data_IF_258600726369
#
_entry.id   IF_258600726369
#
_cell.length_a   1.000
_cell.length_b   1.000
_cell.length_c   1.000
_cell.angle_alpha   90.00
_cell.angle_beta   90.00
_cell.angle_gamma   90.00
#
_symmetry.space_group_name_H-M   'P 1'
#
loop_
_entity.id
_entity.type
_entity.pdbx_description
1 polymer ?
#
# COMPACT_ATOMS: atom_id res chain seq x y z
N UNK A 1 26.97 -16.62 14.82
CA UNK A 1 25.71 -15.65 14.46
C UNK A 1 26.99 -14.02 14.20
N UNK A 2 26.04 -13.58 13.23
CA UNK A 2 26.12 -12.20 13.06
C UNK A 2 25.70 -11.34 13.77
N UNK A 3 26.81 -10.29 14.27
CA UNK A 3 26.04 -9.40 14.98
C UNK A 3 24.21 -8.32 14.94
N UNK A 4 24.68 -8.14 13.93
CA UNK A 4 23.13 -7.44 12.50
C UNK A 4 22.22 -8.63 12.75
N UNK A 5 22.38 -10.06 12.89
CA UNK A 5 21.74 -10.69 12.37
C UNK A 5 20.91 -10.92 13.78
N UNK A 6 21.26 -10.69 14.92
CA UNK A 6 21.42 -11.16 16.72
C UNK A 6 20.56 -9.49 17.11
N UNK A 7 20.64 -8.76 16.40
CA UNK A 7 20.03 -7.70 16.91
C UNK A 7 18.85 -7.22 16.29
N UNK A 8 18.51 -7.57 14.84
CA UNK A 8 17.32 -7.98 14.06
C UNK A 8 16.51 -8.89 14.70
N UNK A 9 17.10 -9.73 15.29
CA UNK A 9 15.75 -11.29 15.78
C UNK A 9 15.60 -10.20 17.20
N UNK A 10 16.32 -10.18 17.96
CA UNK A 10 15.88 -8.95 19.39
C UNK A 10 15.12 -8.24 18.86
N UNK A 11 15.04 -7.68 18.02
CA UNK A 11 14.00 -6.19 17.52
C UNK A 11 13.11 -7.13 16.96
N UNK A 12 12.62 -8.19 15.97
CA UNK A 12 11.54 -8.30 15.57
C UNK A 12 10.89 -9.20 16.79
N UNK A 13 11.70 -9.97 18.42
CA UNK A 13 10.97 -10.72 19.32
C UNK A 13 10.11 -9.11 20.54
N UNK A 14 11.09 -8.16 20.06
CA UNK A 14 10.24 -7.48 21.03
C UNK A 14 9.48 -6.42 20.48
N UNK A 15 9.25 -6.42 19.42
CA UNK A 15 8.13 -6.29 18.36
C UNK A 15 6.90 -7.27 18.71
N UNK A 16 7.12 -8.16 18.35
CA UNK A 16 6.23 -9.31 18.70
C UNK A 16 5.56 -9.85 19.80
N UNK A 17 6.27 -8.95 21.25
CA UNK A 17 5.73 -9.05 22.67
C UNK A 17 5.14 -8.12 22.49
N UNK A 18 5.40 -6.79 22.44
CA UNK A 18 4.94 -5.80 22.51
C UNK A 18 3.29 -5.63 21.26
N UNK A 19 3.51 -6.62 20.03
CA UNK A 19 1.95 -6.31 19.62
C UNK A 19 1.16 -7.15 20.38
N UNK A 20 2.06 -8.79 20.80
CA UNK A 20 0.93 -9.70 21.49
C UNK A 20 0.60 -9.22 23.18
N UNK A 21 1.17 -8.08 23.85
CA UNK A 21 0.85 -7.89 24.76
C UNK A 21 -0.34 -6.78 24.23
N UNK A 22 -0.29 -5.73 23.51
CA UNK A 22 -1.34 -4.55 23.46
C UNK A 22 -2.48 -5.59 22.54
N UNK A 23 -2.39 -6.53 21.38
CA UNK A 23 -3.49 -7.36 21.47
C UNK A 23 -4.37 -8.12 22.44
N UNK A 24 -3.77 -8.44 23.81
CA UNK A 24 -4.60 -8.77 24.58
C UNK A 24 -5.93 -7.27 25.42
N UNK A 25 -5.60 -6.38 24.93
CA UNK A 25 -6.63 -5.28 25.28
C UNK A 25 -7.36 -5.13 23.82
N UNK A 26 -7.68 -6.23 23.03
CA UNK A 26 -8.83 -6.01 21.95
C UNK A 26 -9.99 -6.85 22.20
N UNK A 27 -11.38 -5.95 22.89
CA UNK A 27 -12.36 -6.77 23.41
C UNK A 27 -13.35 -7.03 22.64
N UNK A 28 -13.05 -6.66 21.20
CA UNK A 28 -14.22 -6.33 20.15
C UNK A 28 -14.26 -6.02 18.68
N UNK A 29 -15.16 -6.12 17.90
CA UNK A 29 -14.80 -6.18 16.36
C UNK A 29 -14.79 -4.64 16.22
N UNK A 30 -15.68 -3.76 16.87
CA UNK A 30 -14.98 -2.33 16.69
C UNK A 30 -13.82 -1.73 17.02
N UNK A 31 -13.06 -2.27 18.03
CA UNK A 31 -12.39 -1.99 18.18
C UNK A 31 -11.00 -2.27 17.36
N UNK A 32 -10.98 -3.78 16.97
CA UNK A 32 -10.39 -4.19 16.02
C UNK A 32 -10.20 -3.39 14.54
N UNK A 33 -11.89 -3.30 14.07
CA UNK A 33 -12.02 -2.91 12.67
C UNK A 33 -11.66 -1.40 12.39
N UNK A 34 -12.33 -0.77 13.34
CA UNK A 34 -12.24 0.81 13.37
C UNK A 34 -11.52 2.02 14.13
N UNK A 35 -11.07 0.53 15.72
CA UNK A 35 -10.57 1.81 16.49
C UNK A 35 -11.05 2.70 17.44
N UNK A 36 -12.85 2.32 17.42
CA UNK A 36 -13.50 2.87 17.60
C UNK A 36 -14.14 4.70 17.34
N UNK A 37 -13.22 4.68 16.48
CA UNK A 37 -13.16 6.16 15.74
C UNK A 37 -12.72 7.48 16.22
N UNK A 38 -12.14 6.86 17.24
CA UNK A 38 -11.08 7.57 18.24
C UNK A 38 -9.61 8.42 18.07
N UNK A 39 -8.87 8.12 16.29
CA UNK A 39 -7.75 8.36 15.76
C UNK A 39 -7.88 9.69 16.20
N UNK A 40 -7.33 10.68 16.71
CA UNK A 40 -6.48 12.01 16.38
C UNK A 40 -5.71 11.93 15.09
N UNK A 41 -5.26 13.33 14.89
CA UNK A 41 -3.75 13.80 14.04
C UNK A 41 -2.81 13.02 13.68
N UNK A 42 -2.58 13.10 15.25
CA UNK A 42 -0.66 12.28 15.92
C UNK A 42 -1.09 11.21 15.29
N UNK A 43 -1.75 10.17 15.54
CA UNK A 43 -2.27 9.09 15.65
C UNK A 43 -2.44 8.27 14.20
N UNK A 44 -3.26 9.26 13.54
CA UNK A 44 -3.86 9.51 12.27
C UNK A 44 -2.55 9.43 11.65
N UNK A 45 -1.86 9.96 11.47
CA UNK A 45 -0.43 10.75 10.54
C UNK A 45 0.32 9.41 11.00
N UNK A 46 1.06 8.79 12.07
CA UNK A 46 1.89 7.97 12.32
C UNK A 46 1.39 6.84 12.19
N UNK A 47 0.09 6.19 11.91
CA UNK A 47 -0.32 4.54 11.89
C UNK A 47 -0.72 5.19 9.76
N UNK A 48 -1.18 6.11 9.16
CA UNK A 48 -0.39 5.97 7.83
C UNK A 48 0.55 6.21 7.34
N UNK A 49 1.92 7.45 7.73
CA UNK A 49 2.66 7.11 7.05
C UNK A 49 3.53 5.45 7.68
N UNK A 50 3.24 4.73 8.75
CA UNK A 50 4.17 3.65 9.37
C UNK A 50 3.90 2.98 8.74
N UNK A 51 2.44 2.59 7.25
CA UNK A 51 1.83 1.75 6.38
C UNK A 51 2.57 1.83 5.02
N UNK A 52 2.93 2.94 4.84
CA UNK A 52 2.96 3.90 3.74
C UNK A 52 4.53 3.85 3.69
N UNK A 53 5.33 3.97 4.23
CA UNK A 53 6.39 3.06 4.57
C UNK A 53 6.96 1.61 4.20
N UNK A 54 7.26 1.06 3.73
CA UNK A 54 7.06 -0.26 3.44
C UNK A 54 7.34 -0.42 2.57
N UNK A 55 8.05 -1.97 1.51
CA UNK A 55 8.86 -2.40 0.76
C UNK A 55 9.01 -1.60 -0.52
N UNK A 56 7.44 -1.26 -1.00
CA UNK A 56 7.72 -0.64 -2.26
C UNK A 56 8.57 0.94 -2.37
N UNK A 57 8.34 1.44 -0.53
CA UNK A 57 8.79 2.90 -0.19
C UNK A 57 10.19 2.54 -0.18
N UNK A 58 10.71 1.25 0.29
CA UNK A 58 12.12 1.34 0.90
C UNK A 58 12.84 0.33 -0.21
N UNK A 59 12.77 -0.79 -0.10
CA UNK A 59 13.60 -1.70 -1.01
C UNK A 59 13.35 -1.85 -2.28
N UNK A 60 12.00 -1.51 -2.53
CA UNK A 60 11.27 -1.27 -4.31
C UNK A 60 12.20 0.27 -4.79
N UNK A 61 11.82 1.19 -4.05
CA UNK A 61 12.34 3.08 -3.99
C UNK A 61 13.77 3.01 -4.16
N UNK A 62 14.71 2.00 -3.80
CA UNK A 62 15.65 2.35 -3.33
C UNK A 62 16.42 1.52 -5.10
N UNK A 63 15.38 0.51 -5.26
CA UNK A 63 16.04 -0.42 -6.38
C UNK A 63 15.81 0.09 -7.60
N UNK A 64 14.60 0.68 -8.02
CA UNK A 64 14.47 2.10 -8.87
C UNK A 64 15.83 3.21 -8.93
N UNK A 65 15.48 3.70 -7.56
CA UNK A 65 16.93 4.79 -7.68
C UNK A 65 18.35 3.77 -8.01
N UNK A 66 18.58 2.71 -7.60
CA UNK A 66 19.78 2.33 -8.34
C UNK A 66 19.92 1.80 -9.91
N UNK A 67 18.67 1.39 -10.40
CA UNK A 67 18.41 1.14 -12.06
C UNK A 67 18.09 3.07 -12.70
N UNK A 68 16.91 3.54 -12.13
CA UNK A 68 16.68 4.29 -13.19
C UNK A 68 16.93 6.16 -12.41
N UNK A 69 18.15 6.06 -11.72
CA UNK A 69 18.22 6.92 -10.99
C UNK A 69 17.27 8.46 -10.18
N UNK A 70 17.00 9.39 -10.55
CA UNK A 70 16.42 10.25 -9.74
C UNK A 70 14.78 10.56 -10.39
N UNK A 71 14.41 9.42 -11.14
CA UNK A 71 13.07 9.50 -11.58
C UNK A 71 12.43 8.63 -10.95
N UNK A 72 13.12 7.55 -10.19
CA UNK A 72 12.31 6.99 -9.25
C UNK A 72 11.75 7.53 -8.32
N UNK A 73 12.56 8.87 -7.73
CA UNK A 73 11.09 10.06 -6.74
C UNK A 73 9.90 9.64 -7.24
N UNK A 74 9.07 9.59 -8.42
CA UNK A 74 8.32 9.69 -7.92
C UNK A 74 7.25 8.79 -8.40
N UNK A 75 8.09 7.27 -7.88
CA UNK A 75 7.15 5.82 -6.86
C UNK A 75 6.21 6.75 -5.60
N UNK A 76 7.56 7.50 -4.69
CA UNK A 76 6.73 7.13 -3.52
C UNK A 76 6.40 9.20 -3.50
N UNK A 77 7.00 10.12 -4.36
CA UNK A 77 6.12 10.79 -4.55
C UNK A 77 4.80 11.39 -5.11
N UNK A 78 4.15 10.36 -5.90
CA UNK A 78 3.21 10.45 -6.74
C UNK A 78 1.79 9.75 -5.56
N UNK A 79 2.29 8.97 -4.55
CA UNK A 79 2.17 8.70 -3.48
C UNK A 79 1.51 9.36 -2.79
N UNK A 80 2.38 10.73 -2.21
CA UNK A 80 2.59 11.76 -1.60
C UNK A 80 1.20 12.43 -2.04
N UNK A 81 1.22 12.81 -3.71
CA UNK A 81 0.37 13.03 -4.23
C UNK A 81 -0.80 12.86 -4.04
N UNK A 82 -1.52 11.28 -4.07
CA UNK A 82 -2.60 10.92 -3.86
C UNK A 82 -3.33 11.17 -2.87
N UNK A 83 -2.29 11.04 -0.99
CA UNK A 83 -2.52 11.55 -0.10
C UNK A 83 -2.23 12.94 0.16
N UNK A 84 -2.42 14.26 -0.81
CA UNK A 84 -2.59 15.39 -0.79
C UNK A 84 -3.80 15.70 -1.37
N UNK A 85 -4.38 14.86 -1.90
CA UNK A 85 -5.73 14.69 -2.99
C UNK A 85 -7.05 14.11 -1.36
N UNK A 86 -6.49 13.05 -0.97
CA UNK A 86 -7.09 12.71 0.44
C UNK A 86 -7.85 13.60 1.56
N UNK A 87 -6.67 13.84 2.05
CA UNK A 87 -6.28 15.27 2.79
C UNK A 87 -7.14 16.45 2.83
N UNK A 88 -7.56 17.10 1.56
CA UNK A 88 -7.90 18.91 0.93
C UNK A 88 -9.51 18.03 0.81
N UNK A 89 -9.68 16.86 -0.16
CA UNK A 89 -10.94 16.70 -1.15
C UNK A 89 -11.62 15.55 -0.21
N UNK A 90 -11.33 14.34 -0.77
CA UNK A 90 -11.85 13.40 -0.64
C UNK A 90 -11.81 12.65 1.04
N UNK A 91 -11.52 12.31 1.32
CA UNK A 91 -10.72 11.85 2.67
C UNK A 91 -11.61 12.54 3.34
N UNK A 92 -12.10 13.96 4.34
CA UNK A 92 -13.09 14.05 5.02
C UNK A 92 -14.45 13.83 4.62
N UNK A 93 -14.84 14.14 3.27
CA UNK A 93 -16.16 13.43 2.62
C UNK A 93 -16.44 11.81 2.94
N UNK A 94 -15.59 11.32 2.41
CA UNK A 94 -15.77 9.51 2.86
C UNK A 94 -15.59 9.38 4.40
N UNK A 95 -14.72 9.77 5.39
CA UNK A 95 -14.83 9.94 6.42
C UNK A 95 -16.62 10.34 7.07
N UNK A 96 -16.72 11.57 6.70
CA UNK A 96 -18.21 12.00 6.86
C UNK A 96 -19.28 10.99 6.78
N UNK A 97 -19.72 10.36 5.94
CA UNK A 97 -20.14 9.00 5.42
C UNK A 97 -19.94 7.70 5.51
N UNK A 98 -18.77 7.48 6.20
CA UNK A 98 -18.61 6.00 7.07
C UNK A 98 -19.28 6.58 8.59
N UNK A 99 -19.32 7.58 9.17
CA UNK A 99 -19.89 7.76 10.09
C UNK A 99 -21.37 8.18 10.68
N UNK A 100 -21.70 8.43 9.48
CA UNK A 100 -22.91 8.36 9.09
C UNK A 100 -23.79 7.11 8.72
N UNK A 101 -23.52 6.75 8.69
CA UNK A 101 -23.90 5.03 8.03
C UNK A 101 -22.96 4.14 8.77
N UNK A 102 -22.30 4.15 10.07
CA UNK A 102 -21.37 2.77 10.63
C UNK A 102 -20.73 2.37 9.69
N UNK A 103 -19.98 2.21 8.38
CA UNK A 103 -19.58 1.71 7.68
C UNK A 103 -18.11 1.76 8.36
N UNK A 104 -17.09 0.41 7.91
CA UNK A 104 -16.18 -0.18 8.86
C UNK A 104 -14.96 -0.68 7.34
N UNK A 105 -15.79 -0.95 6.45
CA UNK A 105 -14.82 -1.19 5.03
C UNK A 105 -15.27 -0.31 3.51
N UNK A 106 -14.41 -0.10 2.77
CA UNK A 106 -15.11 0.22 1.42
C UNK A 106 -16.10 -0.39 0.79
N UNK A 107 -15.72 -2.03 1.01
CA UNK A 107 -16.85 -2.57 0.71
C UNK A 107 -18.59 -1.95 1.45
N UNK A 108 -18.67 -1.60 2.43
CA UNK A 108 -19.70 -1.72 2.74
C UNK A 108 -20.12 0.24 2.30
N UNK A 109 -18.91 1.03 2.03
CA UNK A 109 -19.82 2.18 1.12
C UNK A 109 -20.09 1.72 -0.27
N UNK A 110 -19.45 0.90 -0.70
CA UNK A 110 -20.07 0.17 -2.23
C UNK A 110 -21.31 0.03 -1.98
N UNK A 111 -21.85 -0.76 -0.71
CA UNK A 111 -23.04 -1.74 -0.97
C UNK A 111 -23.95 -0.57 -0.73
N UNK A 112 -23.97 0.63 0.13
CA UNK A 112 -24.54 1.70 0.15
C UNK A 112 -24.71 2.54 -0.83
N UNK A 113 -23.69 2.49 -1.81
CA UNK A 113 -23.88 2.92 -2.87
C UNK A 113 -24.48 3.19 -4.02
N UNK A 114 -24.04 1.49 -4.01
CA UNK A 114 -24.81 0.96 -5.28
C UNK A 114 -25.92 -0.65 -5.00
N UNK A 115 -24.19 -1.88 -4.36
CA UNK A 115 -25.47 -2.78 -4.44
C UNK A 115 -24.45 -3.97 -3.82
N UNK A 116 -24.97 -4.86 -3.30
CA UNK A 116 -24.31 -6.39 -2.59
C UNK A 116 -22.58 -6.75 -3.99
N UNK A 117 -23.59 -6.91 -5.42
CA UNK A 117 -22.95 -7.71 -6.07
C UNK A 117 -21.65 -6.66 -6.32
N UNK A 118 -21.63 -5.59 -6.18
CA UNK A 118 -20.25 -4.64 -6.18
C UNK A 118 -19.53 -4.58 -5.24
N UNK A 119 -20.07 -4.74 -4.14
CA UNK A 119 -19.42 -5.25 -2.95
C UNK A 119 -18.15 -6.40 -3.05
N UNK A 120 -19.17 -7.54 -3.68
CA UNK A 120 -18.31 -9.08 -3.62
C UNK A 120 -17.59 -8.76 -4.58
N UNK A 121 -17.84 -8.47 -6.11
CA UNK A 121 -16.76 -8.29 -7.13
C UNK A 121 -15.63 -7.18 -6.54
N UNK A 122 -16.00 -6.22 -5.83
CA UNK A 122 -14.84 -5.49 -5.41
C UNK A 122 -13.63 -6.11 -4.16
N UNK A 123 -14.27 -7.02 -3.43
CA UNK A 123 -13.89 -7.85 -2.56
C UNK A 123 -12.63 -8.98 -3.09
N UNK A 124 -13.44 -9.44 -3.50
CA UNK A 124 -12.65 -10.83 -4.75
C UNK A 124 -11.42 -10.13 -5.23
N UNK A 125 -11.56 -8.80 -6.29
CA UNK A 125 -10.29 -8.14 -6.33
C UNK A 125 -9.21 -7.97 -5.62
N UNK A 126 -9.96 -7.05 -4.94
CA UNK A 126 -8.84 -6.72 -3.69
C UNK A 126 -8.60 -7.75 -2.85
N UNK A 127 -8.68 -9.10 -2.43
CA UNK A 127 -8.14 -10.18 -2.14
C UNK A 127 -6.48 -10.26 -2.80
N UNK A 128 -7.26 -10.70 -3.68
CA UNK A 128 -5.84 -11.28 -5.11
C UNK A 128 -4.82 -9.91 -5.04
N UNK A 129 -5.21 -8.54 -5.31
CA UNK A 129 -4.90 -7.54 -5.22
C UNK A 129 -3.59 -7.36 -3.61
N UNK A 130 -4.04 -7.45 -2.50
CA UNK A 130 -3.60 -7.42 -1.41
C UNK A 130 -2.59 -8.73 -1.21
N UNK A 131 -2.97 -10.17 -1.50
CA UNK A 131 -1.78 -10.89 -1.84
C UNK A 131 -0.48 -10.43 -2.32
N UNK A 132 -0.98 -9.72 -3.81
CA UNK A 132 0.44 -8.98 -4.37
C UNK A 132 1.50 -8.56 -3.82
N UNK A 133 0.39 -6.96 -3.28
CA UNK A 133 1.32 -6.37 -2.18
C UNK A 133 2.13 -6.92 -1.06
N UNK A 134 1.24 -7.82 -0.20
CA UNK A 134 1.98 -8.65 1.21
C UNK A 134 3.00 -9.40 0.31
N UNK A 135 2.88 -9.78 -1.17
CA UNK A 135 4.09 -11.10 -1.39
C UNK A 135 5.52 -9.83 -1.60
N UNK A 136 4.82 -8.64 -1.77
CA UNK A 136 6.07 -7.48 -2.33
C UNK A 136 6.85 -7.41 -0.91
N UNK A 137 5.62 -7.07 0.22
CA UNK A 137 6.68 -7.25 1.54
C UNK A 137 7.61 -8.39 2.05
N UNK A 138 7.35 -9.41 1.99
CA UNK A 138 7.91 -10.89 2.33
C UNK A 138 9.08 -10.77 1.36
N UNK A 139 9.33 -10.55 0.05
CA UNK A 139 10.32 -10.60 -0.98
C UNK A 139 11.36 -9.34 -0.02
N UNK A 140 10.95 -8.45 0.07
CA UNK A 140 11.73 -7.21 0.43
C UNK A 140 12.34 -7.55 2.02
N UNK A 141 11.73 -8.16 3.24
CA UNK A 141 11.81 -9.04 4.02
C UNK A 141 13.38 -9.74 3.78
N UNK A 142 13.04 -10.69 2.65
CA UNK A 142 13.95 -12.11 1.97
C UNK A 142 15.22 -11.03 1.89
N UNK A 143 15.11 -10.10 0.98
CA UNK A 143 16.22 -9.54 0.77
C UNK A 143 17.33 -9.49 1.61
N UNK A 144 16.95 -9.29 2.54
CA UNK A 144 17.65 -8.13 4.29
C UNK A 144 17.62 -10.16 4.73
N UNK A 145 17.31 -11.18 4.53
CA UNK A 145 17.79 -12.14 5.09
C UNK A 145 18.71 -12.68 4.09
N UNK A 146 19.26 -12.34 2.94
CA UNK A 146 19.97 -12.81 1.91
C UNK A 146 20.96 -12.23 2.16
N UNK A 147 21.04 -10.96 2.66
CA UNK A 147 22.57 -10.47 2.61
C UNK A 147 23.03 -10.72 4.08
N UNK A 148 21.44 -10.49 5.05
CA UNK A 148 22.36 -10.71 6.43
C UNK A 148 22.74 -12.24 7.06
N UNK A 149 22.16 -13.01 6.50
CA UNK A 149 22.31 -14.71 6.68
C UNK A 149 22.30 -14.87 6.11
N UNK A 150 22.65 -14.76 4.63
CA UNK A 150 22.75 -15.44 3.24
C UNK A 150 21.74 -16.54 2.53
N UNK A 151 20.43 -15.83 3.71
CA UNK A 151 19.70 -17.40 3.55
C UNK A 151 18.81 -16.99 1.82
N UNK A 152 18.67 -18.37 1.33
CA UNK A 152 17.88 -18.30 0.31
C UNK A 152 16.44 -17.45 -0.23
N UNK A 153 16.18 -16.92 -0.60
CA UNK A 153 14.89 -16.26 -1.18
C UNK A 153 13.64 -16.85 -0.21
N UNK A 154 13.28 -18.35 -1.20
CA UNK A 154 12.56 -19.27 -0.39
C UNK A 154 12.55 -19.13 1.26
N UNK A 155 13.37 -19.02 1.88
CA UNK A 155 13.57 -19.24 2.88
C UNK A 155 13.44 -18.20 3.99
N UNK A 156 13.65 -17.02 3.04
CA UNK A 156 13.54 -15.75 3.62
C UNK A 156 12.17 -15.04 3.58
N UNK A 157 11.43 -15.47 2.59
CA UNK A 157 10.08 -15.61 2.91
C UNK A 157 9.06 -16.23 3.42
N UNK A 158 9.26 -17.35 3.92
CA UNK A 158 8.62 -18.55 4.61
C UNK A 158 9.05 -17.95 6.12
N UNK A 159 10.58 -17.31 6.81
CA UNK A 159 10.54 -16.74 7.77
C UNK A 159 9.70 -15.42 7.94
N UNK A 160 10.07 -14.64 7.12
CA UNK A 160 8.76 -13.37 7.30
C UNK A 160 7.60 -13.43 7.27
N UNK A 161 7.22 -14.84 6.29
CA UNK A 161 5.80 -14.90 6.62
C UNK A 161 5.27 -15.48 8.08
N UNK A 162 6.06 -16.26 8.52
CA UNK A 162 5.56 -16.72 9.72
C UNK A 162 5.31 -15.49 10.70
N UNK A 163 6.76 -14.81 10.81
CA UNK A 163 6.95 -13.68 11.44
C UNK A 163 5.63 -12.90 11.55
N UNK A 164 5.24 -12.29 10.16
CA UNK A 164 4.36 -11.22 10.55
C UNK A 164 2.79 -12.32 10.47
N UNK A 165 2.46 -13.09 9.79
CA UNK A 165 1.42 -14.03 10.42
C UNK A 165 0.78 -13.99 12.17
N UNK A 166 2.04 -14.67 12.62
CA UNK A 166 1.97 -14.55 14.22
C UNK A 166 2.04 -13.02 14.66
N UNK A 167 2.70 -12.58 14.40
CA UNK A 167 2.34 -10.60 14.59
C UNK A 167 0.95 -10.12 14.46
N UNK A 168 0.46 -10.26 13.42
CA UNK A 168 -0.73 -9.75 12.62
C UNK A 168 -2.44 -10.58 13.40
N UNK A 169 -2.05 -11.54 13.52
CA UNK A 169 -2.97 -12.58 14.14
C UNK A 169 -3.64 -12.16 15.48
N UNK A 170 -2.81 -11.49 16.28
CA UNK A 170 -3.49 -10.72 17.59
C UNK A 170 -3.91 -9.44 17.53
N UNK A 171 -3.63 -8.64 16.73
CA UNK A 171 -3.52 -6.81 16.90
C UNK A 171 -4.15 -6.51 16.98
N UNK A 172 -5.10 -6.23 15.49
CA UNK A 172 -6.51 -5.73 14.92
C UNK A 172 -5.58 -4.33 14.77
N UNK A 173 -6.40 -2.88 14.51
CA UNK A 173 -6.46 -1.44 14.16
C UNK A 173 -6.02 -0.61 15.05
N UNK A 174 -6.36 -0.71 16.09
CA UNK A 174 -6.19 -0.20 17.18
C UNK A 174 -4.57 -0.62 18.26
N UNK A 175 -4.60 -2.24 17.90
CA UNK A 175 -2.65 -2.03 18.67
C UNK A 175 -1.97 -1.96 17.60
N UNK A 176 -1.92 -2.62 16.06
CA UNK A 176 -1.17 -1.65 15.43
C UNK A 176 -1.18 -0.55 15.30
N UNK A 177 -1.92 0.56 15.95
CA UNK A 177 -1.28 2.12 15.49
C UNK A 177 -0.55 2.53 16.83
N UNK A 178 -0.27 1.90 17.54
CA UNK A 178 0.72 2.59 19.06
C UNK A 178 1.81 1.66 18.55
N UNK A 179 1.61 0.08 18.14
CA UNK A 179 2.98 -0.24 17.29
C UNK A 179 3.68 0.76 16.15
N UNK A 180 2.74 1.03 15.35
CA UNK A 180 3.16 1.60 14.30
C UNK A 180 3.75 2.76 14.31
N UNK A 181 3.78 3.63 15.49
CA UNK A 181 4.52 4.96 16.49
C UNK A 181 5.94 4.75 16.67
N UNK A 182 5.67 3.85 17.44
CA UNK A 182 7.56 3.15 17.46
C UNK A 182 8.20 2.36 16.26
N UNK A 183 7.54 2.19 15.59
CA UNK A 183 7.92 1.65 14.32
C UNK A 183 8.32 2.55 13.31
N UNK A 184 7.51 3.60 13.74
CA UNK A 184 7.75 5.06 12.09
C UNK A 184 9.26 5.77 12.95
N UNK A 185 9.47 6.11 14.31
CA UNK A 185 10.71 6.49 15.03
C UNK A 185 11.47 5.72 14.32
N UNK A 186 11.48 4.46 14.42
CA UNK A 186 13.27 3.89 14.18
C UNK A 186 13.45 3.87 12.84
N UNK A 187 11.76 3.84 11.72
CA UNK A 187 12.43 3.88 10.35
C UNK A 187 12.81 5.14 9.57
N UNK A 188 12.38 6.57 10.44
CA UNK A 188 13.06 7.61 10.21
C UNK A 188 14.14 7.96 10.89
N UNK A 189 14.51 7.80 12.03
CA UNK A 189 15.88 7.56 12.56
C UNK A 189 16.30 6.95 11.87
N UNK A 190 16.08 5.50 11.46
CA UNK A 190 17.52 4.90 10.76
C UNK A 190 17.74 5.22 9.16
N UNK A 191 16.98 5.60 8.88
CA UNK A 191 17.21 6.15 7.14
C UNK A 191 17.64 7.57 7.52
N UNK A 192 17.19 8.37 7.98
CA UNK A 192 17.79 9.99 8.39
C UNK A 192 19.49 10.10 8.74
N UNK A 193 19.69 9.12 9.65
CA UNK A 193 21.15 8.57 9.95
C UNK A 193 22.34 7.64 8.86
N UNK A 194 21.26 7.10 8.03
CA UNK A 194 21.75 6.06 7.14
C UNK A 194 22.43 6.61 5.94
N UNK A 195 21.33 7.45 5.40
CA UNK A 195 21.73 8.67 4.08
C UNK A 195 22.78 9.21 4.11
N UNK A 196 23.04 10.48 5.51
CA UNK A 196 24.47 11.03 5.04
C UNK A 196 25.71 10.33 5.70
N UNK A 197 25.99 9.54 5.87
CA UNK A 197 27.05 8.39 6.71
C UNK A 197 26.78 7.27 5.01
N UNK A 198 26.06 6.96 4.38
CA UNK A 198 26.07 6.60 2.90
C UNK A 198 26.94 7.23 2.03
N UNK A 199 26.40 7.75 2.13
CA UNK A 199 27.13 9.23 1.20
C UNK A 199 28.39 9.78 1.25
N UNK A 200 28.85 10.29 2.86
CA UNK A 200 29.99 10.20 3.26
C UNK A 200 31.20 9.13 2.75
N UNK A 201 30.40 7.97 3.24
CA UNK A 201 31.30 7.02 2.56
C UNK A 201 31.65 6.18 1.37
N UNK A 202 30.76 7.02 0.38
CA UNK A 202 31.18 6.60 -1.13
C UNK A 202 32.06 7.83 -1.90
N UNK A 203 32.71 9.32 -0.81
CA UNK A 203 32.73 9.89 -1.16
C UNK A 203 32.38 11.46 -1.85
N UNK A 204 30.95 11.36 -1.44
CA UNK A 204 29.72 12.61 -1.62
C UNK A 204 29.49 12.67 -3.02
N UNK A 205 28.33 13.71 -2.92
CA UNK A 205 27.57 14.04 -4.12
C UNK A 205 28.81 14.18 -5.47
N UNK A 206 30.14 14.46 -5.37
CA UNK A 206 31.11 14.18 -6.47
C UNK A 206 31.30 12.70 -6.71
N UNK A 207 31.45 12.19 -6.27
CA UNK A 207 31.67 10.26 -6.52
C UNK A 207 30.07 10.03 -7.21
N UNK A 208 28.67 10.36 -6.89
CA UNK A 208 28.03 10.19 -7.31
C UNK A 208 27.72 10.52 -8.50
N UNK A 209 27.84 11.42 -8.85
CA UNK A 209 28.14 12.59 -9.61
C UNK A 209 28.79 12.20 -10.93
N UNK A 210 30.44 11.30 -10.81
CA UNK A 210 31.60 10.85 -11.49
C UNK A 210 30.61 9.41 -11.61
N UNK A 211 29.26 8.53 -11.53
CA UNK A 211 29.75 7.17 -11.47
C UNK A 211 29.04 6.74 -13.02
N UNK A 212 29.31 5.70 -13.65
CA UNK A 212 28.84 5.02 -14.75
C UNK A 212 27.72 5.19 -14.57
N UNK A 213 26.78 5.76 -15.54
CA UNK A 213 25.25 5.76 -15.30
C UNK A 213 25.22 4.51 -16.23
N UNK A 214 23.67 3.69 -16.28
CA UNK A 214 22.88 2.61 -16.80
C UNK A 214 22.67 3.53 -18.02
N UNK A 215 22.48 4.57 -18.41
CA UNK A 215 21.24 5.24 -19.21
C UNK A 215 21.69 6.72 -19.38
N UNK A 216 21.20 7.54 -20.37
CA UNK A 216 21.67 9.05 -20.42
C UNK A 216 20.12 9.46 -19.89
N UNK A 217 19.27 8.87 -19.30
CA UNK A 217 18.36 9.59 -18.80
C UNK A 217 18.58 9.12 -17.18
N UNK A 218 19.44 8.45 -16.62
CA UNK A 218 19.14 8.27 -15.33
C UNK A 218 19.26 9.75 -14.85
N UNK A 219 19.87 10.73 -14.60
CA UNK A 219 19.54 12.08 -14.53
C UNK A 219 18.04 12.64 -14.63
N UNK A 220 17.49 12.44 -15.36
CA UNK A 220 16.41 12.80 -15.53
C UNK A 220 15.23 12.90 -14.93
N UNK A 221 14.99 13.90 -13.98
CA UNK A 221 13.80 13.71 -13.08
C UNK A 221 12.67 13.05 -13.34
N UNK A 222 12.02 13.60 -14.54
CA UNK A 222 11.09 13.69 -15.37
C UNK A 222 10.15 12.01 -15.53
N UNK A 223 11.56 11.91 -16.65
CA UNK A 223 11.66 10.11 -16.89
C UNK A 223 12.64 9.09 -17.17
N UNK A 224 12.85 8.46 -16.66
CA UNK A 224 14.34 7.61 -17.20
C UNK A 224 13.45 5.89 -17.79
N UNK A 225 12.97 5.69 -18.39
CA UNK A 225 12.84 4.43 -19.31
C UNK A 225 11.29 4.19 -18.48
N UNK A 226 10.95 3.25 -17.78
CA UNK A 226 9.50 3.14 -17.04
C UNK A 226 9.42 4.12 -15.75
N UNK A 227 10.32 4.33 -15.66
CA UNK A 227 10.05 5.20 -14.33
C UNK A 227 10.22 6.62 -14.32
N UNK A 228 9.78 7.39 -13.43
CA UNK A 228 9.36 8.74 -13.59
C UNK A 228 7.60 8.98 -13.90
N UNK A 229 7.25 10.49 -13.93
CA UNK A 229 5.84 10.85 -13.76
C UNK A 229 4.72 10.18 -14.04
N UNK A 230 5.37 9.17 -15.06
CA UNK A 230 3.80 7.91 -15.52
C UNK A 230 3.52 7.52 -14.11
N UNK A 231 4.14 7.34 -12.89
CA UNK A 231 4.19 6.56 -11.47
C UNK A 231 2.65 7.53 -11.24
N UNK A 232 2.30 9.01 -11.77
CA UNK A 232 1.15 9.49 -11.15
C UNK A 232 0.22 9.14 -11.14
N UNK A 233 -0.33 8.68 -12.27
CA UNK A 233 -1.39 7.98 -13.61
C UNK A 233 -1.34 6.32 -12.46
N UNK A 234 -0.18 5.62 -12.21
CA UNK A 234 -0.77 4.23 -11.06
C UNK A 234 -0.96 4.63 -9.80
N UNK A 235 -0.24 5.20 -9.01
CA UNK A 235 -0.22 5.55 -7.57
C UNK A 235 -1.11 6.58 -7.13
N UNK A 236 -0.94 7.55 -7.87
CA UNK A 236 -2.37 9.16 -7.45
C UNK A 236 -3.73 8.53 -7.10
N UNK A 237 -4.38 7.84 -8.52
CA UNK A 237 -5.44 7.23 -7.96
C UNK A 237 -5.67 5.84 -6.82
N UNK A 238 -4.49 5.60 -6.83
CA UNK A 238 -4.82 3.73 -6.33
C UNK A 238 -4.69 4.12 -4.91
N UNK A 239 -3.74 5.53 -4.40
CA UNK A 239 -3.41 5.75 -3.14
C UNK A 239 -4.79 6.54 -2.74
N UNK A 240 -5.58 7.20 -3.53
CA UNK A 240 -6.93 7.91 -3.24
C UNK A 240 -8.09 6.96 -2.57
N UNK A 241 -7.47 5.86 -3.59
CA UNK A 241 -8.75 4.74 -3.39
C UNK A 241 -8.27 3.52 -2.09
N UNK A 242 -7.33 3.67 -1.92
CA UNK A 242 -7.06 2.23 -1.03
C UNK A 242 -7.70 1.85 -0.09
N UNK A 243 -8.16 0.53 0.20
CA UNK A 243 -8.98 0.10 1.38
C UNK A 243 -8.36 0.53 2.20
N UNK A 244 -7.15 -0.35 2.97
CA UNK A 244 -6.61 0.14 4.14
C UNK A 244 -6.29 1.64 4.28
N UNK A 245 -6.07 2.36 3.42
CA UNK A 245 -5.74 3.96 3.94
C UNK A 245 -7.09 4.72 4.19
N UNK A 246 -8.65 4.24 3.46
CA UNK A 246 -9.58 4.62 3.55
C UNK A 246 -10.91 4.09 4.95
N UNK A 247 -9.90 2.76 5.44
CA UNK A 247 -10.23 2.41 6.45
C UNK A 247 -9.86 3.00 7.67
N UNK A 248 -8.41 3.68 7.68
CA UNK A 248 -8.17 4.45 8.43
C UNK A 248 -8.56 5.58 8.62
N UNK A 249 -9.11 6.28 7.44
CA UNK A 249 -9.65 7.81 7.73
C UNK A 249 -11.31 7.28 8.62
N UNK A 250 -11.98 6.18 8.20
CA UNK A 250 -12.82 5.79 8.71
C UNK A 250 -13.01 6.18 10.59
N UNK A 251 -11.37 5.39 10.99
CA UNK A 251 -11.44 5.42 12.29
C UNK A 251 -10.66 6.74 12.71
N UNK A 252 -11.12 7.94 11.96
CA UNK A 252 -10.50 8.87 12.37
C UNK A 252 -11.64 9.49 13.31
N UNK A 253 -11.43 10.23 14.54
CA UNK A 253 -12.18 10.95 15.06
C UNK A 253 -12.66 12.27 14.79
N UNK A 254 -12.38 13.08 13.96
CA UNK A 254 -13.28 14.24 13.01
C UNK A 254 -12.73 14.86 11.77
N UNK A 255 -12.90 15.96 10.95
CA UNK A 255 -12.68 16.30 9.56
C UNK A 255 -11.51 16.55 9.52
N UNK A 256 -10.70 17.61 11.20
CA UNK A 256 -10.02 18.03 11.44
C UNK A 256 -8.92 16.89 11.30
N UNK A 257 -9.25 16.04 11.89
CA UNK A 257 -7.92 14.87 12.11
C UNK A 257 -7.47 14.01 10.75
N UNK A 258 -8.57 13.92 10.08
CA UNK A 258 -8.50 13.61 8.27
C UNK A 258 -7.67 14.79 7.34
N UNK A 259 -8.00 15.95 7.79
CA UNK A 259 -7.35 16.65 6.92
C UNK A 259 -5.60 16.84 7.37
N UNK A 260 -5.66 16.97 8.79
CA UNK A 260 -4.25 17.21 9.46
C UNK A 260 -3.36 16.14 8.86
N UNK A 261 -3.89 14.80 9.93
CA UNK A 261 -3.22 13.20 9.61
C UNK A 261 -2.73 12.93 7.99
N UNK A 262 -3.74 13.27 7.32
CA UNK A 262 -3.37 12.73 6.05
C UNK A 262 -2.58 13.63 5.23
N UNK A 263 -2.75 15.03 5.52
CA UNK A 263 -1.80 16.19 5.09
C UNK A 263 -0.09 15.85 5.61
N UNK A 264 -0.10 15.46 7.19
CA UNK A 264 0.89 15.41 7.48
C UNK A 264 1.61 14.18 7.04
N UNK A 265 0.67 13.11 6.40
CA UNK A 265 1.29 12.08 5.67
C UNK A 265 1.75 12.12 3.94
N UNK A 266 1.29 12.98 3.70
CA UNK A 266 1.56 13.73 2.15
C UNK A 266 2.51 14.29 2.27
N UNK A 267 3.10 15.61 3.05
CA UNK A 267 4.21 15.94 3.66
C UNK A 267 5.74 14.62 3.78
N UNK A 268 5.31 14.16 4.82
CA UNK A 268 5.89 12.86 5.06
C UNK A 268 6.83 12.45 3.95
N UNK A 269 5.70 11.49 3.28
CA UNK A 269 5.91 10.67 1.77
C UNK A 269 7.09 11.89 1.23
N UNK A 270 6.60 13.42 0.65
CA UNK A 270 7.19 13.81 -0.07
C UNK A 270 8.34 13.90 0.12
N UNK A 271 8.94 14.43 1.87
CA UNK A 271 10.17 14.31 1.77
C UNK A 271 10.75 13.08 1.96
N UNK A 272 10.20 12.11 2.48
CA UNK A 272 10.90 10.78 2.53
C UNK A 272 11.43 10.26 1.30
N UNK A 273 10.76 10.69 -0.16
CA UNK A 273 11.07 9.87 -1.48
C UNK A 273 12.47 10.33 -1.76
N UNK A 274 13.03 11.18 -1.23
CA UNK A 274 14.59 11.51 -1.75
C UNK A 274 15.32 10.34 -1.18
N UNK A 275 15.18 9.63 0.07
CA UNK A 275 16.06 9.23 1.12
C UNK A 275 16.57 7.61 0.22
N UNK A 276 15.22 6.97 -0.14
CA UNK A 276 15.56 5.36 -0.87
C UNK A 276 16.12 5.82 -2.30
N UNK A 277 15.80 6.95 -2.88
CA UNK A 277 16.28 7.32 -4.37
C UNK A 277 17.73 7.40 -4.18
N UNK A 278 17.84 8.37 -3.46
CA UNK A 278 19.77 8.48 -3.17
C UNK A 278 20.64 7.44 -2.63
N UNK A 279 19.89 6.89 -1.37
CA UNK A 279 20.63 5.44 -1.28
C UNK A 279 21.00 4.33 -2.31
N UNK A 280 19.86 4.15 -3.32
CA UNK A 280 19.97 3.38 -4.08
C UNK A 280 21.09 3.84 -5.32
N UNK A 281 20.91 5.23 -5.85
CA UNK A 281 22.50 6.14 -6.23
C UNK A 281 23.61 5.94 -5.76
N UNK A 282 23.76 6.07 -4.57
CA UNK A 282 24.96 5.58 -3.49
C UNK A 282 25.57 4.25 -3.74
N UNK A 283 24.05 3.25 -3.28
CA UNK A 283 24.56 1.65 -3.76
C UNK A 283 25.33 1.26 -5.20
N UNK A 284 24.99 2.43 -6.11
CA UNK A 284 25.15 1.95 -7.56
C UNK A 284 26.48 2.41 -7.87
N UNK A 285 27.01 3.48 -7.17
CA UNK A 285 29.17 3.92 -6.80
C UNK A 285 29.53 2.45 -6.52
N UNK A 286 29.03 2.03 -5.34
CA UNK A 286 29.43 0.96 -4.61
C UNK A 286 29.42 -0.37 -5.31
N UNK A 287 28.37 -0.69 -5.71
CA UNK A 287 28.40 -2.42 -6.48
C UNK A 287 27.44 -2.28 -7.51
N UNK A 288 28.07 -2.03 -8.86
CA UNK A 288 27.48 -1.95 -10.15
C UNK A 288 27.16 -3.19 -10.25
N UNK A 289 27.40 -4.46 -10.14
CA UNK A 289 26.76 -5.20 -10.64
C UNK A 289 26.20 -6.54 -9.74
N UNK A 290 24.83 -6.01 -8.99
CA UNK A 290 24.25 -6.48 -8.14
C UNK A 290 23.08 -7.84 -8.65
N UNK A 291 22.67 -8.78 -8.68
CA UNK A 291 22.16 -9.86 -9.01
C UNK A 291 20.60 -9.25 -9.74
N UNK A 292 20.00 -8.86 -8.25
CA UNK A 292 18.93 -8.07 -8.07
C UNK A 292 19.19 -6.69 -7.54
N UNK A 293 18.09 -5.57 -8.42
CA UNK A 293 18.14 -4.35 -8.04
C UNK A 293 17.69 -3.88 -6.07
N UNK A 294 16.85 -5.16 -5.80
CA UNK A 294 16.53 -5.30 -4.58
C UNK A 294 16.66 -6.03 -3.41
N UNK A 295 18.34 -5.90 -3.64
CA UNK A 295 19.58 -6.41 -2.58
C UNK A 295 20.67 -4.68 -2.59
N UNK A 296 19.88 -3.55 -3.27
CA UNK A 296 20.79 -1.98 -3.41
C UNK A 296 20.71 -1.99 -1.55
N UNK A 297 19.13 -1.62 -1.28
CA UNK A 297 19.46 -0.89 -0.21
C UNK A 297 20.16 -2.08 1.39
N UNK A 298 19.96 -3.31 1.22
CA UNK A 298 20.23 -4.46 2.11
C UNK A 298 22.01 -4.18 2.14
N UNK A 299 22.51 -4.34 0.65
CA UNK A 299 23.75 -4.05 0.81
C UNK A 299 24.74 -2.96 0.92
N UNK A 300 24.22 -1.46 0.76
CA UNK A 300 24.65 -0.62 1.21
C UNK A 300 24.45 -0.34 2.51
N UNK A 301 23.32 -0.85 3.28
CA UNK A 301 23.40 -0.75 5.06
C UNK A 301 24.42 -1.47 5.35
N UNK A 302 24.36 -2.60 4.73
CA UNK A 302 25.21 -4.06 5.20
C UNK A 302 26.66 -3.70 5.17
N UNK A 303 26.91 -3.37 4.03
CA UNK A 303 28.83 -3.00 3.70
C UNK A 303 29.29 -2.08 3.45
N UNK A 304 28.27 -0.98 3.48
CA UNK A 304 28.53 0.02 2.72
C UNK A 304 28.56 1.36 4.35
N UNK A 305 28.18 0.84 5.44
CA UNK A 305 28.45 1.35 6.72
C UNK A 305 28.67 0.92 7.65
N UNK A 306 29.15 1.90 8.97
CA UNK A 306 29.70 1.16 10.59
C UNK A 306 28.37 -0.01 10.81
N UNK A 307 29.06 -0.80 11.27
CA UNK A 307 28.08 -2.11 11.35
C UNK A 307 27.60 -1.69 12.61
N UNK A 308 27.44 -0.33 13.71
CA UNK A 308 26.39 -0.13 14.32
C UNK A 308 25.02 0.62 13.67
N UNK A 309 25.26 1.44 12.61
CA UNK A 309 24.58 1.81 11.62
C UNK A 309 23.94 1.36 10.96
N UNK A 310 24.50 0.71 9.80
CA UNK A 310 24.29 -0.31 8.87
C UNK A 310 23.21 -1.12 10.14
N UNK A 311 23.43 -1.74 10.87
CA UNK A 311 22.50 -2.15 11.91
C UNK A 311 21.10 -1.63 11.99
N UNK A 312 21.19 -0.38 12.69
CA UNK A 312 19.78 0.42 12.47
C UNK A 312 19.06 0.63 11.62
N UNK A 313 19.69 0.61 10.41
CA UNK A 313 19.45 0.90 9.02
C UNK A 313 18.36 0.01 8.81
N UNK A 314 18.76 -1.63 8.88
CA UNK A 314 18.56 -2.91 8.51
C UNK A 314 17.38 -2.91 9.69
N UNK A 315 17.30 -2.69 10.77
CA UNK A 315 16.19 -2.92 11.71
C UNK A 315 14.86 -2.18 11.04
N UNK A 316 15.24 -0.43 10.77
CA UNK A 316 14.21 0.67 10.31
C UNK A 316 13.83 -0.41 8.61
N UNK A 317 14.10 -0.59 8.32
CA UNK A 317 13.85 -1.12 6.56
C UNK A 317 12.94 -2.26 7.50
N UNK A 318 13.29 -3.52 7.65
CA UNK A 318 12.64 -4.42 8.88
C UNK A 318 11.48 -3.79 9.51
N UNK A 319 11.38 -3.40 9.99
CA UNK A 319 10.06 -2.45 10.78
C UNK A 319 9.42 -1.76 9.54
N UNK A 320 9.93 -1.45 8.23
CA UNK A 320 9.12 -1.13 7.39
C UNK A 320 8.58 -2.27 7.13
N UNK A 321 8.61 -3.14 6.95
CA UNK A 321 8.36 -4.21 6.13
C UNK A 321 7.05 -5.11 6.68
N UNK A 322 7.68 -5.36 8.31
CA UNK A 322 6.65 -5.61 9.32
C UNK A 322 5.24 -5.04 9.25
N UNK A 323 5.79 -3.42 9.49
CA UNK A 323 4.48 -2.39 9.69
C UNK A 323 3.34 -2.75 8.19
N UNK A 324 4.03 -3.03 7.54
CA UNK A 324 3.16 -2.45 5.93
C UNK A 324 2.85 -3.56 5.55
N UNK A 325 3.44 -4.94 5.92
CA UNK A 325 2.69 -6.41 5.67
C UNK A 325 1.47 -6.52 6.80
N UNK A 326 1.84 -5.95 7.72
CA UNK A 326 0.71 -6.36 8.82
C UNK A 326 -0.88 -5.19 8.24
N UNK A 327 -0.86 -4.15 8.34
CA UNK A 327 -1.34 -3.26 7.61
C UNK A 327 -2.32 -3.70 6.53
N UNK A 328 -1.25 -5.16 5.24
CA UNK A 328 -1.90 -5.49 3.82
C UNK A 328 -2.96 -6.55 4.89
N UNK A 329 -2.24 -7.60 5.97
CA UNK A 329 -2.53 -8.83 6.31
C UNK A 329 -4.26 -8.03 7.31
N UNK A 330 -4.07 -6.96 7.89
CA UNK A 330 -5.45 -6.66 8.10
C UNK A 330 -6.35 -6.03 7.32
N UNK A 331 -6.28 -5.60 6.25
CA UNK A 331 -6.82 -5.37 4.87
C UNK A 331 -7.10 -6.63 4.24
N UNK A 332 -6.35 -7.64 4.10
CA UNK A 332 -6.98 -8.98 3.99
C UNK A 332 -8.09 -9.43 4.59
N UNK A 333 -7.91 -9.69 5.97
CA UNK A 333 -8.44 -10.41 6.80
C UNK A 333 -9.70 -9.30 6.85
N UNK A 334 -10.22 -8.16 7.07
CA UNK A 334 -11.27 -7.26 6.65
C UNK A 334 -12.15 -8.00 5.82
N UNK A 335 -11.32 -7.40 4.25
CA UNK A 335 -12.70 -8.01 3.66
C UNK A 335 -12.79 -8.95 3.42
N UNK A 336 -11.94 -10.41 3.71
CA UNK A 336 -12.90 -11.67 3.95
C UNK A 336 -14.13 -11.68 4.91
N UNK A 337 -13.53 -11.71 5.90
CA UNK A 337 -14.41 -11.47 6.88
C UNK A 337 -15.54 -10.33 7.14
N UNK A 338 -15.99 -9.49 6.73
CA UNK A 338 -16.85 -8.53 6.52
C UNK A 338 -17.31 -8.74 5.40
N UNK A 339 -16.33 -8.04 4.44
CA UNK A 339 -17.24 -7.89 3.02
C UNK A 339 -17.47 -9.53 2.01
N UNK A 340 -16.92 -10.51 2.46
CA UNK A 340 -17.26 -11.63 1.95
C UNK A 340 -18.11 -12.65 3.27
N UNK A 341 -17.51 -12.69 4.35
CA UNK A 341 -17.90 -14.11 5.00
C UNK A 341 -19.54 -13.61 5.64
N UNK A 342 -19.37 -12.14 6.21
CA UNK A 342 -20.90 -11.76 7.20
C UNK A 342 -21.90 -11.54 6.01
N UNK A 343 -21.71 -11.03 5.06
CA UNK A 343 -22.07 -10.42 4.00
C UNK A 343 -22.65 -11.40 3.52
N UNK A 344 -22.06 -12.84 2.93
CA UNK A 344 -22.79 -13.32 1.77
C UNK A 344 -22.75 -15.01 2.18
N UNK A 345 -22.23 -15.32 3.63
CA UNK A 345 -21.71 -16.70 3.89
C UNK A 345 -22.80 -16.94 5.32
N UNK A 346 -22.26 -15.81 6.03
CA UNK A 346 -23.27 -16.31 7.72
C UNK A 346 -23.43 -14.34 7.76
N UNK A 347 -24.98 -14.36 7.34
CA UNK A 347 -25.39 -12.97 7.78
C UNK A 347 -25.72 -12.57 9.18
N UNK A 348 -25.80 -13.65 9.87
CA UNK A 348 -26.84 -13.46 11.54
C UNK A 348 -24.93 -13.98 11.72
N UNK A 349 -23.73 -14.09 11.55
CA UNK A 349 -22.96 -14.17 12.32
C UNK A 349 -22.15 -12.95 13.14
N UNK A 350 -22.20 -13.65 15.13
CA UNK A 350 -21.86 -12.73 15.70
C UNK A 350 -20.68 -12.30 15.42
N UNK A 351 -20.11 -11.41 16.68
CA UNK A 351 -18.82 -10.60 16.28
C UNK A 351 -17.45 -11.73 16.97
N UNK A 352 -17.68 -12.71 18.16
CA UNK A 352 -16.47 -13.70 18.03
C UNK A 352 -16.73 -14.68 16.61
N UNK A 353 -17.72 -15.18 16.42
CA UNK A 353 -17.71 -15.46 15.03
C UNK A 353 -16.76 -15.23 13.38
N UNK A 354 -17.04 -13.67 13.42
CA UNK A 354 -16.40 -12.53 12.29
C UNK A 354 -15.00 -12.55 12.75
N UNK A 355 -14.35 -12.64 14.32
CA UNK A 355 -13.13 -12.26 15.25
C UNK A 355 -12.24 -13.69 14.54
N UNK A 356 -13.06 -14.91 14.43
CA UNK A 356 -12.27 -16.28 14.45
C UNK A 356 -11.87 -15.92 13.11
N UNK A 357 -13.41 -15.98 11.94
CA UNK A 357 -13.06 -16.35 10.68
C UNK A 357 -12.13 -15.15 10.37
N UNK A 358 -11.48 -13.89 10.97
CA UNK A 358 -10.50 -13.00 10.35
C UNK A 358 -9.04 -13.18 11.17
N UNK A 359 -9.00 -14.18 12.34
CA UNK A 359 -7.74 -14.88 12.71
C UNK A 359 -7.08 -16.07 11.56
N UNK A 360 -8.53 -16.91 10.73
CA UNK A 360 -7.96 -17.71 9.96
C UNK A 360 -7.74 -17.35 8.58
N UNK A 361 -8.18 -16.39 8.81
CA UNK A 361 -8.29 -15.58 6.76
C UNK A 361 -6.40 -15.19 6.92
N UNK A 362 -5.68 -14.66 8.31
CA UNK A 362 -4.73 -14.10 8.61
C UNK A 362 -3.83 -15.22 7.96
N UNK A 363 -4.00 -16.31 8.72
CA UNK A 363 -3.15 -17.52 8.44
C UNK A 363 -2.76 -18.13 6.88
N UNK A 364 -4.48 -17.62 6.67
CA UNK A 364 -4.36 -18.90 5.12
C UNK A 364 -3.89 -17.35 4.04
N UNK A 365 -4.40 -16.09 4.35
CA UNK A 365 -3.59 -15.17 3.84
C UNK A 365 -2.21 -14.74 3.45
N UNK A 366 -1.42 -14.71 4.93
CA UNK A 366 0.12 -15.31 5.39
C UNK A 366 0.72 -16.47 4.43
N UNK A 367 0.21 -17.52 4.02
CA UNK A 367 0.32 -18.56 3.63
C UNK A 367 0.49 -18.33 2.18
N UNK A 368 -1.00 -17.73 1.46
CA UNK A 368 -1.05 -17.57 0.00
C UNK A 368 -0.14 -16.28 -0.65
N UNK A 369 0.16 -15.58 0.37
CA UNK A 369 1.06 -14.35 0.31
C UNK A 369 3.16 -14.89 0.34
N UNK A 370 3.06 -15.64 0.99
CA UNK A 370 4.22 -16.36 0.80
C UNK A 370 4.78 -17.07 0.07
N UNK A 371 3.84 -18.07 -0.15
CA UNK A 371 3.74 -18.54 -1.50
C UNK A 371 4.14 -17.77 -3.15
N UNK A 372 3.04 -16.69 -3.20
CA UNK A 372 3.71 -15.66 -4.18
C UNK A 372 4.86 -15.06 -4.23
N UNK A 373 4.82 -14.71 -2.83
CA UNK A 373 6.29 -13.90 -3.19
C UNK A 373 7.60 -15.03 -3.40
N UNK A 374 7.46 -15.95 -3.11
CA UNK A 374 8.59 -17.40 -3.35
C UNK A 374 8.68 -17.15 -5.16
N UNK A 375 7.35 -16.96 -5.46
CA UNK A 375 7.48 -16.98 -7.34
C UNK A 375 7.58 -16.16 -7.94
N UNK A 376 7.00 -14.77 -7.21
CA UNK A 376 7.26 -13.16 -7.89
C UNK A 376 8.97 -12.82 -8.00
N UNK A 377 9.47 -12.37 -9.21
CA UNK A 377 10.40 -11.63 -9.59
C UNK A 377 11.32 -10.70 -8.66
N UNK A 378 10.04 -9.57 -8.16
CA UNK A 378 10.71 -8.30 -7.56
C UNK A 378 9.76 -7.80 -6.60
N UNK A 379 10.05 -6.68 -5.99
CA UNK A 379 9.19 -5.67 -4.66
C UNK A 379 8.62 -5.04 -6.13
N UNK A 380 8.69 -4.53 -6.98
CA UNK A 380 7.83 -3.20 -7.62
C UNK A 380 7.00 -4.27 -8.14
N UNK A 381 7.40 -5.31 -9.01
CA UNK A 381 6.51 -5.73 -9.97
C UNK A 381 5.50 -6.55 -9.02
N UNK A 382 5.48 -7.15 -8.02
CA UNK A 382 4.12 -7.53 -7.25
C UNK A 382 3.64 -6.43 -6.66
N UNK A 383 4.32 -5.11 -6.40
CA UNK A 383 3.21 -3.86 -6.02
C UNK A 383 2.61 -3.21 -7.35
N UNK A 384 3.08 -3.69 -7.97
CA UNK A 384 2.46 -2.72 -10.06
C UNK A 384 1.03 -3.58 -10.06
N UNK A 385 1.17 -4.74 -9.75
CA UNK A 385 -0.24 -5.42 -9.68
C UNK A 385 -1.24 -5.15 -8.79
N UNK A 386 -0.92 -4.77 -7.83
CA UNK A 386 -1.98 -4.13 -6.34
C UNK A 386 -2.46 -2.68 -7.10
N UNK A 387 -1.66 -2.09 -7.22
CA UNK A 387 -1.96 -0.69 -7.41
C UNK A 387 -2.52 -0.62 -8.65
N UNK A 388 -2.70 -1.36 -9.77
CA UNK A 388 -2.71 -1.33 -11.43
C UNK A 388 -4.49 -1.55 -10.45
N UNK A 389 -4.76 -2.99 -10.28
CA UNK A 389 -6.06 -3.13 -9.72
C UNK A 389 -7.02 -2.30 -8.69
N UNK A 390 -6.25 -1.83 -7.79
CA UNK A 390 -7.13 -0.63 -6.77
C UNK A 390 -7.38 0.68 -7.84
N UNK A 391 -6.45 1.10 -8.50
CA UNK A 391 -6.73 1.73 -9.39
C UNK A 391 -8.05 2.34 -10.56
N UNK A 392 -7.78 0.76 -11.36
CA UNK A 392 -8.97 0.56 -12.50
C UNK A 392 -9.87 0.17 -12.03
N UNK A 393 -10.10 -0.63 -10.87
CA UNK A 393 -11.62 -1.18 -10.04
C UNK A 393 -12.48 -0.37 -9.00
N UNK A 394 -11.42 0.68 -8.47
CA UNK A 394 -12.17 1.40 -7.66
C UNK A 394 -12.29 3.12 -7.66
N UNK A 395 -11.17 3.77 -8.52
CA UNK A 395 -11.21 5.13 -8.47
C UNK A 395 -12.62 5.58 -9.16
N UNK A 396 -12.78 4.85 -10.18
CA UNK A 396 -14.59 5.28 -10.71
C UNK A 396 -15.33 5.10 -9.93
N UNK A 397 -15.99 3.72 -9.71
CA UNK A 397 -17.10 3.87 -8.52
C UNK A 397 -16.71 4.46 -7.38
N UNK A 398 -15.62 4.22 -6.62
CA UNK A 398 -15.56 5.32 -5.27
C UNK A 398 -15.53 7.09 -5.54
N UNK A 399 -15.39 7.49 -6.67
CA UNK A 399 -15.71 9.21 -7.33
C UNK A 399 -16.32 9.35 -7.53
N UNK A 400 -17.13 8.53 -8.45
CA UNK A 400 -18.50 8.10 -9.29
C UNK A 400 -19.23 8.43 -7.99
N UNK A 401 -19.36 7.04 -7.18
CA UNK A 401 -20.49 7.23 -6.08
C UNK A 401 -20.66 8.20 -4.69
N UNK A 402 -19.54 8.78 -5.24
CA UNK A 402 -19.12 10.08 -3.98
C UNK A 402 -19.81 12.11 -4.64
N UNK A 403 -19.76 11.85 -6.06
CA UNK A 403 -20.11 13.07 -6.35
C UNK A 403 -20.92 13.13 -7.84
N UNK A 404 -21.42 11.78 -7.96
CA UNK A 404 -22.46 11.59 -9.27
C UNK A 404 -23.59 10.93 -8.85
N UNK A 405 -24.64 11.60 -8.21
CA UNK A 405 -25.79 11.31 -7.73
C UNK A 405 -27.05 10.22 -8.60
N UNK A 406 -26.81 10.57 -10.02
CA UNK A 406 -27.10 9.72 -10.81
C UNK A 406 -26.71 8.67 -11.38
N UNK A 407 -25.50 8.10 -10.64
CA UNK A 407 -24.51 6.68 -11.06
C UNK A 407 -25.86 5.85 -9.89
N UNK A 408 -25.75 4.34 -10.67
CA UNK A 408 -25.81 3.33 -10.38
C UNK A 408 -24.94 2.44 -10.89
N UNK A 409 -25.78 0.81 -10.14
CA UNK A 409 -24.80 -0.33 -10.43
C UNK A 409 -24.68 -0.76 -11.52
N UNK A 410 -25.00 -0.49 -12.48
CA UNK A 410 -24.34 -0.81 -13.69
C UNK A 410 -23.28 0.36 -14.40
N UNK A 411 -23.32 1.34 -13.78
CA UNK A 411 -22.12 2.19 -14.22
C UNK A 411 -20.77 2.00 -13.35
N UNK A 412 -21.02 1.64 -12.26
CA UNK A 412 -19.72 1.02 -11.51
C UNK A 412 -19.29 -0.42 -12.29
N UNK A 413 -20.08 -1.52 -11.96
CA UNK A 413 -19.54 -2.98 -12.97
C UNK A 413 -19.19 -2.18 -14.46
N UNK A 414 -19.44 -1.32 -15.16
CA UNK A 414 -18.72 -1.13 -16.68
C UNK A 414 -17.69 -0.58 -16.34
N UNK A 415 -17.18 0.42 -15.43
CA UNK A 415 -15.97 0.68 -15.34
C UNK A 415 -15.24 -0.16 -15.04
N UNK A 416 -15.53 -1.29 -13.77
CA UNK A 416 -14.46 -2.01 -13.37
C UNK A 416 -14.27 -3.53 -13.77
N UNK A 417 -15.24 -3.92 -15.11
CA UNK A 417 -15.14 -4.43 -16.40
C UNK A 417 -14.20 -3.74 -17.53
N UNK A 418 -14.78 -3.29 -17.53
CA UNK A 418 -13.56 -2.15 -18.64
C UNK A 418 -12.23 -2.07 -18.36
N UNK A 419 -12.39 -1.10 -17.05
CA UNK A 419 -10.80 -0.89 -16.63
C UNK A 419 -9.98 -2.54 -16.40
N UNK A 420 -10.31 -3.30 -15.91
CA UNK A 420 -9.62 -4.46 -15.82
C UNK A 420 -9.77 -5.44 -16.82
N UNK A 421 -10.32 -5.51 -17.63
CA UNK A 421 -10.53 -6.44 -18.52
C UNK A 421 -9.52 -5.69 -19.87
N UNK A 422 -9.39 -4.48 -19.93
CA UNK A 422 -8.53 -3.40 -20.62
C UNK A 422 -7.00 -3.61 -20.39
N UNK A 423 -6.98 -3.74 -18.90
CA UNK A 423 -5.37 -4.51 -18.05
C UNK A 423 -4.50 -5.18 -18.53
N UNK A 424 -5.91 -6.61 -18.45
CA UNK A 424 -5.43 -7.79 -18.48
C UNK A 424 -4.64 -7.98 -20.15
N UNK A 425 -6.03 -7.62 -21.20
CA UNK A 425 -5.56 -7.55 -22.39
C UNK A 425 -3.97 -6.66 -22.84
N UNK A 426 -4.52 -5.78 -22.57
CA UNK A 426 -3.06 -4.79 -23.21
C UNK A 426 -1.75 -5.44 -22.33
N UNK A 427 -2.15 -5.90 -20.84
CA UNK A 427 -1.09 -6.69 -20.16
C UNK A 427 -0.19 -7.96 -20.97
N UNK A 428 -1.65 -8.42 -21.76
CA UNK A 428 -1.43 -10.11 -22.46
C UNK A 428 -0.24 -9.48 -23.81
N UNK A 429 -1.28 -9.21 -24.48
CA UNK A 429 -0.62 -8.56 -25.81
C UNK A 429 0.32 -7.66 -26.35
N UNK A 430 0.72 -7.19 -24.72
CA UNK A 430 2.24 -6.38 -25.10
C UNK A 430 3.26 -7.17 -24.15
N UNK A 431 2.97 -8.10 -23.24
CA UNK A 431 3.94 -8.99 -22.44
C UNK A 431 4.39 -7.88 -21.43
N UNK A 432 3.04 -6.71 -20.87
CA UNK A 432 3.77 -5.90 -19.98
C UNK A 432 4.37 -4.22 -19.96
N UNK A 433 4.62 -4.32 -21.61
CA UNK A 433 5.27 -2.98 -22.35
C UNK A 433 4.63 -1.97 -22.09
N UNK A 434 2.83 -2.02 -22.43
CA UNK A 434 1.88 -1.16 -22.56
C UNK A 434 1.55 -0.70 -23.79
N UNK A 435 0.92 0.48 -24.23
CA UNK A 435 1.11 0.76 -25.43
C UNK A 435 1.79 2.34 -25.73
N UNK A 436 2.96 2.15 -26.21
CA UNK A 436 3.60 3.61 -26.45
C UNK A 436 4.35 3.60 -25.19
N UNK A 437 3.82 4.95 -24.52
CA UNK A 437 4.09 5.85 -23.48
C UNK A 437 3.12 5.53 -22.39
N UNK A 438 1.97 4.80 -22.73
CA UNK A 438 0.84 4.38 -21.83
C UNK A 438 1.11 3.08 -21.28
N UNK A 439 0.99 2.62 -19.62
CA UNK A 439 1.28 1.54 -19.23
C UNK A 439 -0.28 0.99 -19.20
N UNK A 440 -0.26 0.07 -18.75
CA UNK A 440 -1.42 -0.99 -18.77
C UNK A 440 -2.52 -0.32 -17.96
N UNK A 441 -1.90 -0.08 -16.61
CA UNK A 441 -2.64 0.35 -15.71
C UNK A 441 -3.55 2.05 -15.97
N UNK A 442 -2.42 2.89 -17.30
CA UNK A 442 -3.45 3.92 -17.72
C UNK A 442 -4.33 3.87 -18.70
N UNK A 443 -4.15 3.14 -19.45
CA UNK A 443 -4.77 2.57 -20.25
C UNK A 443 -6.42 2.05 -19.83
N UNK A 444 -6.04 0.87 -18.95
CA UNK A 444 -7.54 0.46 -18.30
C UNK A 444 -7.91 1.60 -17.51
N UNK A 445 -7.44 2.39 -16.60
CA UNK A 445 -7.64 3.31 -15.73
C UNK A 445 -8.79 4.29 -17.13
N UNK A 446 -8.38 5.17 -18.13
CA UNK A 446 -8.92 5.35 -19.34
C UNK A 446 -10.23 4.59 -19.80
N UNK A 447 -10.14 3.41 -20.06
CA UNK A 447 -11.07 2.51 -20.55
C UNK A 447 -12.28 2.67 -19.55
N UNK A 448 -11.97 2.28 -17.73
CA UNK A 448 -12.84 2.63 -16.98
C UNK A 448 -13.68 3.79 -16.86
N UNK A 449 -12.90 4.74 -16.86
CA UNK A 449 -13.69 6.07 -16.96
C UNK A 449 -14.23 6.46 -18.48
N UNK A 450 -13.74 5.91 -19.30
CA UNK A 450 -14.65 6.19 -20.82
C UNK A 450 -16.32 5.20 -20.91
N UNK A 451 -15.98 4.08 -19.97
CA UNK A 451 -16.73 3.08 -20.30
C UNK A 451 -18.08 4.15 -18.93
N UNK A 452 -17.65 4.07 -17.55
CA UNK A 452 -18.70 5.36 -16.86
C UNK A 452 -19.45 6.76 -17.42
N UNK A 453 -18.14 7.00 -18.36
CA UNK A 453 -18.92 8.46 -19.27
C UNK A 453 -20.11 7.79 -20.19
N UNK A 454 -19.61 6.98 -20.61
CA UNK A 454 -20.77 6.23 -21.95
C UNK A 454 -21.97 5.80 -21.11
N UNK A 455 -22.07 4.95 -19.87
CA UNK A 455 -23.01 4.63 -19.14
C UNK A 455 -23.91 6.34 -19.01
N UNK A 456 -23.23 7.46 -18.21
CA UNK A 456 -23.94 8.62 -17.75
C UNK A 456 -24.50 8.58 -19.18
N UNK A 457 -24.19 9.19 -20.38
CA UNK A 457 -24.59 10.02 -21.25
C UNK A 457 -25.63 9.09 -21.93
N UNK A 458 -26.09 7.87 -21.85
CA UNK A 458 -27.03 6.56 -22.33
C UNK A 458 -27.88 6.31 -21.10
N UNK A 459 -27.81 6.67 -19.90
CA UNK A 459 -28.55 6.74 -18.77
C UNK A 459 -29.54 8.27 -18.35
N UNK A 460 -28.69 8.96 -19.18
CA UNK A 460 -28.98 10.29 -18.99
C UNK A 460 -30.55 10.87 -20.05
N UNK A 461 -30.33 9.61 -21.18
CA UNK A 461 -31.18 9.87 -22.49
C UNK A 461 -32.81 8.67 -22.19
N UNK A 462 -32.59 7.99 -21.34
CA UNK A 462 -33.72 6.83 -20.71
C UNK A 462 -34.38 8.12 -19.95
N UNK A 463 -33.73 9.11 -19.31
CA UNK A 463 -34.53 9.58 -18.04
C UNK A 463 -35.49 10.42 -18.55
N UNK A 464 -35.35 11.14 -19.89
CA UNK A 464 -35.88 12.06 -20.50
C UNK A 464 -37.38 11.83 -20.99
N UNK A 465 -37.60 10.34 -21.51
CA UNK A 465 -38.61 9.61 -21.83
C UNK A 465 -39.38 9.09 -21.07
N UNK A 466 -39.55 9.29 -19.97
CA UNK A 466 -39.71 8.41 -18.78
C UNK A 466 -40.33 9.17 -17.44
N UNK A 467 -41.76 10.38 -17.60
CA UNK A 467 -41.99 11.28 -16.10
C UNK A 467 -42.29 10.09 -15.41
N UNK A 468 -42.13 9.52 -14.43
CA UNK A 468 -42.94 9.95 -13.07
C UNK A 468 -42.16 9.16 -11.74
N UNK A 469 -42.01 9.70 -10.85
CA UNK A 469 -41.73 9.37 -9.43
C UNK A 469 -41.48 8.60 -9.03
N UNK A 470 -40.23 8.46 -8.14
CA UNK A 470 -40.00 7.93 -6.80
C UNK A 470 -38.74 8.89 -6.03
N UNK A 471 -39.09 9.90 -5.28
CA UNK A 471 -37.86 10.64 -4.62
C UNK A 471 -37.84 10.03 -3.55
N UNK A 472 -36.56 8.85 -3.37
CA UNK A 472 -35.95 8.61 -1.87
C UNK A 472 -35.81 10.11 -1.03
N UNK A 473 -36.63 10.50 -0.32
CA UNK A 473 -36.59 11.41 0.45
C UNK A 473 -34.56 11.56 1.25
N UNK A 474 -34.16 12.56 0.85
CA UNK A 474 -33.42 12.93 1.92
C UNK A 474 -33.63 14.47 1.97
N UNK A 475 -34.00 14.44 3.34
CA UNK A 475 -34.50 15.72 3.90
C UNK A 475 -33.14 16.59 4.63
N UNK A 476 -32.58 17.65 4.54
CA UNK A 476 -31.83 18.76 4.79
C UNK A 476 -31.44 18.21 6.45
#
# INVERSE_FOLDING_TARGET
MNVSLALLLLYSLGLLALGLWIGRQVKGARDFFVAGRALGPGLLFSTLLAANIGAGSTVGATALGYRDGLAAWWWVGSAAAGSAILALWIGPAMRRVAAEHDLRTVGDYLELRYNASVRGIVAVLLWFGSLAILAGQLIAMSSILSVVAGAPKWAGCVIGGALITIYSSAGGLKGGAWVNMVQLAVKLGGFVIALPLALSAVGGWQAVGAMPVPSDSYWNFWSSGPSGIVYLALLGPAFVVSPGILQKLYAARDDRSVRVGTGLNALGLLLYAIIPVVLGMIARVRFQDLATPDLALPMILMHGLPVAVGTLGLAAVFSAELSAADAVLFMLTTSLSQDLYKRFVNRAANEQQVLLVARLTTVVAGAFGTALAIVSPTVIGALTIFYTLLGVSLFVPILGGLYVPAADTRHAIVAMVLGVGTVLVVQVATAGKGLGMMSPALVGLIAAVTGWLIMLAVGGRNRGSGIRNQEPGIRN
#
